data_IF_086217209056
#
_entry.id   IF_086217209056
#
_cell.length_a   1.000
_cell.length_b   1.000
_cell.length_c   1.000
_cell.angle_alpha   90.00
_cell.angle_beta   90.00
_cell.angle_gamma   90.00
#
_symmetry.space_group_name_H-M   'P 1'
#
loop_
_entity.id
_entity.type
_entity.pdbx_description
1 polymer ?
#
# COMPACT_ATOMS: atom_id res chain seq x y z
N UNK A 1 30.69 -14.80 17.04
CA UNK A 1 29.67 -15.48 17.93
C UNK A 1 29.92 -15.51 19.36
N UNK A 2 31.22 -15.48 20.45
CA UNK A 2 31.32 -15.26 21.66
C UNK A 2 31.98 -14.22 22.06
N UNK A 3 31.20 -13.09 21.68
CA UNK A 3 30.97 -11.76 21.92
C UNK A 3 30.16 -12.17 23.46
N UNK A 4 30.90 -10.80 24.36
CA UNK A 4 29.91 -10.25 25.70
C UNK A 4 28.40 -9.90 24.99
N UNK A 5 27.77 -10.51 25.88
CA UNK A 5 26.14 -9.95 25.54
C UNK A 5 26.12 -8.51 25.44
N UNK A 6 26.44 -7.51 26.16
CA UNK A 6 26.79 -6.24 25.50
C UNK A 6 27.16 -5.71 24.71
N UNK A 7 28.23 -6.45 23.83
CA UNK A 7 29.05 -6.32 22.84
C UNK A 7 27.99 -6.77 20.88
N UNK A 8 27.49 -7.79 21.55
CA UNK A 8 26.35 -8.29 20.49
C UNK A 8 24.83 -7.50 20.98
N UNK A 9 24.79 -7.17 21.61
CA UNK A 9 23.58 -5.88 21.89
C UNK A 9 24.16 -4.72 20.84
N UNK A 10 24.83 -3.94 21.14
CA UNK A 10 25.25 -2.64 20.36
C UNK A 10 25.33 -3.00 18.89
N UNK A 11 25.85 -4.21 18.49
CA UNK A 11 26.18 -4.41 17.07
C UNK A 11 24.74 -5.05 16.12
N UNK A 12 24.31 -6.04 16.82
CA UNK A 12 22.95 -6.15 17.01
C UNK A 12 21.85 -4.67 16.45
N UNK A 13 21.90 -3.78 17.47
CA UNK A 13 21.31 -2.43 17.10
C UNK A 13 22.21 -1.72 15.86
N UNK A 14 23.68 -2.02 16.05
CA UNK A 14 24.08 -1.05 14.74
C UNK A 14 23.27 -1.77 13.10
N UNK A 15 22.90 -2.70 13.07
CA UNK A 15 22.55 -3.33 12.55
C UNK A 15 21.18 -3.34 11.84
N UNK A 16 20.18 -3.07 12.56
CA UNK A 16 18.55 -2.74 12.64
C UNK A 16 18.62 -1.46 11.50
N UNK A 17 17.36 -1.91 10.80
CA UNK A 17 17.06 -0.96 9.72
C UNK A 17 17.84 -1.50 8.10
N UNK A 18 19.22 -2.12 8.91
CA UNK A 18 19.60 -2.37 7.51
C UNK A 18 19.46 -3.22 6.36
N UNK A 19 19.84 -3.14 4.96
CA UNK A 19 19.10 -4.15 4.14
C UNK A 19 20.95 -5.33 4.57
N UNK A 20 20.04 -6.33 4.30
CA UNK A 20 21.54 -7.51 3.73
C UNK A 20 20.78 -8.42 2.80
N UNK A 21 21.87 -8.79 1.56
CA UNK A 21 21.71 -9.44 0.41
C UNK A 21 22.47 -11.36 0.28
N UNK A 22 21.44 -11.65 0.14
CA UNK A 22 22.16 -12.91 -0.66
C UNK A 22 21.87 -13.31 -1.89
N UNK A 23 22.89 -12.74 -2.50
CA UNK A 23 22.98 -13.59 -3.87
C UNK A 23 22.75 -15.10 -4.23
N UNK A 24 21.72 -15.27 -5.33
CA UNK A 24 20.92 -16.36 -5.54
C UNK A 24 19.99 -16.80 -4.54
N UNK A 25 19.32 -16.06 -3.50
CA UNK A 25 18.43 -16.62 -2.77
C UNK A 25 17.06 -15.82 -3.20
N UNK A 26 15.70 -16.09 -3.05
CA UNK A 26 14.49 -15.78 -3.11
C UNK A 26 14.05 -15.78 -1.40
N UNK A 27 13.55 -14.39 -1.36
CA UNK A 27 14.30 -13.29 -1.56
C UNK A 27 15.65 -12.81 -1.44
N UNK A 28 16.10 -11.93 -2.58
CA UNK A 28 17.74 -11.58 -2.56
C UNK A 28 18.42 -10.54 -1.43
N UNK A 29 17.36 -9.72 -1.23
CA UNK A 29 17.59 -9.09 -0.27
C UNK A 29 16.28 -8.72 1.15
N UNK A 30 16.33 -8.42 2.17
CA UNK A 30 15.52 -8.35 3.07
C UNK A 30 16.39 -7.36 4.34
N UNK A 31 15.50 -6.37 4.67
CA UNK A 31 15.95 -5.55 6.16
C UNK A 31 15.72 -6.32 7.53
N UNK A 32 17.10 -6.18 8.39
CA UNK A 32 17.23 -6.74 9.61
C UNK A 32 16.11 -5.66 10.24
N UNK A 33 14.76 -6.24 11.07
CA UNK A 33 14.16 -5.60 12.05
C UNK A 33 15.02 -6.17 13.58
N UNK A 34 14.96 -7.30 13.61
CA UNK A 34 15.97 -7.58 15.11
C UNK A 34 16.48 -8.86 14.65
N UNK A 35 18.03 -9.24 15.18
CA UNK A 35 19.12 -10.27 15.20
C UNK A 35 19.22 -11.01 16.15
N UNK A 36 18.40 -12.37 16.24
CA UNK A 36 18.49 -12.94 17.52
C UNK A 36 19.61 -13.95 17.28
N UNK A 37 20.52 -14.43 18.61
CA UNK A 37 21.36 -15.63 18.79
C UNK A 37 20.74 -16.20 20.02
N UNK A 38 19.12 -17.28 19.49
CA UNK A 38 18.90 -18.32 20.23
C UNK A 38 20.55 -19.62 19.52
N UNK A 39 20.84 -19.98 20.50
CA UNK A 39 21.54 -21.25 21.05
C UNK A 39 20.87 -22.13 21.32
N UNK A 40 20.00 -23.11 20.45
CA UNK A 40 19.17 -24.05 21.44
C UNK A 40 20.49 -25.37 22.18
N UNK A 41 21.73 -25.50 21.07
CA UNK A 41 22.68 -26.88 21.94
C UNK A 41 23.99 -25.62 21.99
N UNK A 42 25.03 -25.81 23.19
CA UNK A 42 26.27 -25.12 22.93
C UNK A 42 27.11 -25.73 22.16
N UNK A 43 26.67 -26.76 21.90
CA UNK A 43 27.57 -27.62 21.70
C UNK A 43 28.11 -27.26 19.73
N UNK A 44 27.22 -26.69 19.18
CA UNK A 44 26.71 -26.19 17.80
C UNK A 44 26.40 -25.42 17.74
N UNK A 45 27.65 -24.17 16.73
CA UNK A 45 27.51 -23.12 16.48
C UNK A 45 26.31 -22.90 15.09
N UNK A 46 25.56 -22.16 15.87
CA UNK A 46 24.55 -21.67 14.36
C UNK A 46 24.38 -20.56 14.04
N UNK A 47 24.33 -20.04 13.36
CA UNK A 47 24.12 -19.12 12.65
C UNK A 47 22.69 -18.31 13.13
N UNK A 48 23.12 -16.52 13.53
CA UNK A 48 22.10 -15.89 14.15
C UNK A 48 20.47 -16.35 13.37
N UNK A 49 19.68 -15.96 13.87
CA UNK A 49 18.67 -15.39 13.19
C UNK A 49 18.12 -13.80 12.56
N UNK A 50 17.48 -13.64 11.34
CA UNK A 50 16.84 -12.61 11.25
C UNK A 50 15.61 -12.55 11.29
N UNK A 51 15.29 -11.40 12.10
CA UNK A 51 13.96 -11.15 12.20
C UNK A 51 13.56 -9.96 11.46
N UNK A 52 12.41 -10.33 10.29
CA UNK A 52 12.10 -9.17 9.36
C UNK A 52 10.15 -9.40 9.62
N UNK A 53 9.74 -7.81 9.98
CA UNK A 53 8.53 -7.75 9.58
C UNK A 53 8.03 -7.12 8.79
N UNK A 54 7.59 -8.09 7.80
CA UNK A 54 7.24 -8.00 6.96
C UNK A 54 5.68 -7.51 6.16
N UNK A 55 5.64 -6.92 5.32
CA UNK A 55 3.69 -6.67 5.06
C UNK A 55 3.35 -7.80 3.80
N UNK A 56 2.47 -8.70 4.20
CA UNK A 56 2.00 -9.54 2.91
C UNK A 56 0.84 -8.61 2.07
N UNK A 57 1.51 -9.13 0.59
CA UNK A 57 0.12 -8.54 -0.20
C UNK A 57 -1.15 -8.83 0.49
N UNK A 58 -1.68 -7.47 -0.26
CA UNK A 58 -3.18 -7.71 0.30
C UNK A 58 -4.42 -9.24 -0.49
N UNK A 59 -3.73 -9.58 -1.79
CA UNK A 59 -4.07 -10.04 -2.40
C UNK A 59 -4.06 -11.74 -1.78
N UNK A 60 -2.78 -11.84 -0.74
CA UNK A 60 -2.68 -13.15 0.27
C UNK A 60 -2.60 -12.95 1.37
N UNK A 61 -3.93 -12.10 1.84
CA UNK A 61 -3.79 -11.97 2.99
C UNK A 61 -5.86 -12.38 3.02
N UNK A 62 -6.51 -12.03 4.11
CA UNK A 62 -7.77 -11.70 4.44
C UNK A 62 -8.30 -11.26 3.20
N UNK A 63 -8.01 -9.58 2.96
CA UNK A 63 -8.54 -8.93 2.21
C UNK A 63 -8.71 -10.14 0.75
N UNK A 64 -8.24 -10.86 0.24
CA UNK A 64 -7.98 -11.86 -1.15
C UNK A 64 -9.23 -13.01 -0.91
N UNK A 65 -9.51 -13.17 0.18
CA UNK A 65 -10.08 -14.64 0.76
C UNK A 65 -11.49 -13.92 -0.07
N UNK A 66 -12.08 -14.58 -0.79
CA UNK A 66 -13.57 -14.51 -1.85
C UNK A 66 -14.92 -14.65 -0.68
N UNK A 67 -14.69 -15.92 0.69
CA UNK A 67 -15.66 -15.82 1.78
C UNK A 67 -15.57 -14.71 2.62
N UNK A 68 -14.32 -13.96 2.32
CA UNK A 68 -14.41 -12.87 3.10
C UNK A 68 -14.70 -11.21 2.56
N UNK A 69 -14.51 -11.45 1.20
CA UNK A 69 -15.01 -10.59 0.23
C UNK A 69 -16.61 -10.47 0.15
N UNK A 70 -17.32 -11.87 -0.13
CA UNK A 70 -18.59 -11.88 -0.14
C UNK A 70 -19.18 -11.42 1.18
N UNK A 71 -18.65 -12.07 2.39
CA UNK A 71 -19.27 -11.28 3.51
C UNK A 71 -19.13 -9.71 3.81
N UNK A 72 -18.00 -9.40 3.66
CA UNK A 72 -18.05 -7.98 3.48
C UNK A 72 -18.74 -7.39 2.76
N UNK A 73 -19.42 -7.80 1.61
CA UNK A 73 -20.25 -6.97 0.45
C UNK A 73 -21.62 -6.77 1.40
N UNK A 74 -21.59 -8.14 1.82
CA UNK A 74 -23.47 -8.11 2.17
C UNK A 74 -23.37 -7.68 3.32
N UNK A 75 -22.56 -7.64 4.58
CA UNK A 75 -22.57 -7.00 5.46
C UNK A 75 -22.24 -5.33 5.32
N UNK A 76 -21.62 -4.95 4.42
CA UNK A 76 -21.87 -2.95 4.18
C UNK A 76 -23.32 -3.22 3.40
N UNK A 77 -23.78 -3.64 2.86
CA UNK A 77 -25.29 -3.69 1.95
C UNK A 77 -25.96 -3.73 3.59
N UNK A 78 -26.05 -4.56 4.60
CA UNK A 78 -27.01 -4.67 5.47
C UNK A 78 -27.16 -3.43 6.37
N UNK A 79 -25.59 -2.69 6.54
CA UNK A 79 -25.29 -1.55 7.44
C UNK A 79 -25.74 -0.35 6.30
N UNK A 80 -25.86 -0.64 4.89
CA UNK A 80 -26.45 0.87 4.51
C UNK A 80 -28.27 0.83 4.21
N UNK A 81 -28.97 -0.46 4.13
CA UNK A 81 -29.73 -0.28 4.04
C UNK A 81 -30.67 -0.24 5.72
N UNK A 82 -29.93 -0.75 6.76
CA UNK A 82 -30.39 0.08 7.85
C UNK A 82 -30.21 1.38 8.54
N UNK A 83 -29.29 2.19 7.81
CA UNK A 83 -29.20 3.29 7.71
C UNK A 83 -30.11 4.16 7.15
N UNK A 84 -30.64 3.73 6.36
CA UNK A 84 -32.10 4.43 5.63
C UNK A 84 -33.13 3.96 5.72
N UNK A 85 -33.47 2.64 6.38
CA UNK A 85 -34.90 1.88 7.24
C UNK A 85 -35.42 2.95 7.92
N UNK A 86 -36.53 3.62 7.55
CA UNK A 86 -37.43 3.76 8.57
C UNK A 86 -37.30 3.12 9.98
N UNK A 87 -37.81 2.26 10.32
CA UNK A 87 -37.37 1.29 11.84
C UNK A 87 -36.85 0.42 11.02
N UNK A 88 -35.74 0.19 12.47
CA UNK A 88 -34.43 -0.61 12.23
C UNK A 88 -35.16 -2.15 13.47
N UNK A 89 -35.34 -3.08 12.75
CA UNK A 89 -35.85 -4.66 13.98
C UNK A 89 -34.70 -4.71 14.80
N UNK A 90 -35.11 -5.54 15.56
CA UNK A 90 -33.87 -5.79 16.20
C UNK A 90 -32.92 -7.09 15.65
N UNK A 91 -33.72 -7.71 15.71
CA UNK A 91 -33.64 -8.90 14.74
C UNK A 91 -32.15 -8.66 13.41
N UNK A 92 -32.58 -7.37 13.13
CA UNK A 92 -31.37 -7.08 11.63
C UNK A 92 -30.36 -6.89 12.63
N UNK A 93 -30.36 -6.25 13.19
CA UNK A 93 -28.93 -5.62 14.06
C UNK A 93 -28.61 -6.51 14.48
N UNK A 94 -28.97 -7.71 15.12
CA UNK A 94 -28.38 -8.99 15.55
C UNK A 94 -27.54 -9.37 14.19
N UNK A 95 -28.08 -9.80 13.22
CA UNK A 95 -27.85 -10.46 12.34
C UNK A 95 -26.62 -9.63 11.73
N UNK A 96 -26.80 -8.03 11.67
CA UNK A 96 -25.34 -7.33 11.17
C UNK A 96 -24.18 -7.75 12.51
N UNK A 97 -24.20 -7.32 14.09
CA UNK A 97 -23.38 -8.07 14.91
C UNK A 97 -22.53 -9.15 14.61
N UNK A 98 -23.56 -10.23 14.39
CA UNK A 98 -22.94 -11.76 13.96
C UNK A 98 -22.52 -11.35 12.75
N UNK A 99 -22.44 -11.07 11.55
CA UNK A 99 -21.48 -10.84 10.32
C UNK A 99 -20.39 -9.89 10.68
N UNK A 100 -20.48 -8.81 11.48
CA UNK A 100 -19.36 -8.40 11.83
C UNK A 100 -18.29 -9.19 12.89
N UNK A 101 -18.78 -10.08 13.75
CA UNK A 101 -18.17 -10.79 14.60
C UNK A 101 -17.24 -12.21 13.62
N UNK A 102 -17.88 -12.27 12.60
CA UNK A 102 -17.43 -13.21 11.63
C UNK A 102 -16.36 -12.55 10.83
N UNK A 103 -16.42 -11.43 10.81
CA UNK A 103 -15.37 -10.80 9.74
C UNK A 103 -14.29 -10.99 10.52
N UNK A 104 -14.70 -10.23 12.18
CA UNK A 104 -13.87 -10.32 13.02
C UNK A 104 -12.42 -11.42 13.32
N UNK A 105 -13.48 -12.70 13.39
CA UNK A 105 -13.16 -13.95 13.34
C UNK A 105 -12.14 -14.33 11.99
N UNK A 106 -12.22 -14.25 11.34
CA UNK A 106 -11.77 -14.19 9.83
C UNK A 106 -10.24 -13.11 9.78
N UNK A 107 -10.61 -11.97 10.41
CA UNK A 107 -9.32 -11.23 10.48
C UNK A 107 -8.26 -11.75 11.67
N UNK A 108 -8.91 -11.98 12.54
CA UNK A 108 -7.49 -12.42 13.74
C UNK A 108 -7.29 -13.91 13.43
N UNK A 109 -7.49 -14.45 12.61
CA UNK A 109 -7.02 -15.34 11.95
C UNK A 109 -5.19 -15.75 11.83
N UNK A 110 -4.35 -15.96 12.58
CA UNK A 110 -2.92 -15.57 12.38
C UNK A 110 -2.22 -15.99 10.48
N UNK A 111 -3.09 -17.06 9.97
CA UNK A 111 -2.47 -17.59 8.78
C UNK A 111 -2.80 -16.72 7.82
N UNK A 112 -4.07 -15.56 7.96
CA UNK A 112 -4.86 -14.29 7.05
C UNK A 112 -3.91 -13.08 7.16
N UNK A 113 -3.48 -13.04 8.61
CA UNK A 113 -2.60 -11.48 8.83
C UNK A 113 -1.82 -10.92 7.84
N UNK A 114 -2.04 -9.91 7.97
CA UNK A 114 -1.40 -8.34 6.80
C UNK A 114 -0.30 -8.37 7.17
N UNK A 115 0.03 -8.36 8.60
CA UNK A 115 1.36 -8.19 9.51
C UNK A 115 1.92 -9.87 9.58
N UNK A 116 3.14 -9.51 9.09
CA UNK A 116 3.92 -11.22 8.94
C UNK A 116 5.16 -11.14 9.93
N UNK A 117 5.42 -11.61 10.41
CA UNK A 117 7.01 -12.16 11.12
C UNK A 117 7.39 -13.14 10.38
N UNK A 118 8.63 -13.19 9.59
CA UNK A 118 9.72 -14.05 9.04
C UNK A 118 11.02 -14.16 9.48
N UNK A 119 11.27 -15.30 10.16
CA UNK A 119 12.37 -15.61 10.68
C UNK A 119 12.85 -16.14 9.54
N UNK A 120 14.51 -15.94 9.54
CA UNK A 120 15.07 -16.52 8.23
C UNK A 120 16.75 -16.98 8.96
N UNK A 121 16.98 -17.61 8.55
CA UNK A 121 18.59 -17.77 9.02
C UNK A 121 19.52 -16.80 8.27
N UNK A 122 20.67 -16.27 9.44
CA UNK A 122 21.38 -15.15 8.63
C UNK A 122 22.82 -15.59 7.53
N UNK A 123 22.66 -17.33 7.89
CA UNK A 123 23.40 -18.06 6.53
C UNK A 123 23.66 -17.40 5.09
N UNK A 124 24.60 -17.17 4.49
CA UNK A 124 25.04 -16.68 3.40
C UNK A 124 24.35 -14.99 3.06
N UNK A 125 23.81 -14.48 4.48
CA UNK A 125 23.64 -13.08 4.05
C UNK A 125 24.48 -12.03 4.39
N UNK A 126 25.08 -11.11 3.34
CA UNK A 126 26.01 -10.30 3.75
C UNK A 126 25.04 -8.69 3.92
N UNK A 127 26.16 -7.98 4.84
CA UNK A 127 26.15 -6.75 5.42
C UNK A 127 25.97 -5.62 3.93
N UNK A 128 25.38 -4.89 3.70
CA UNK A 128 25.28 -4.29 2.16
C UNK A 128 25.99 -2.63 2.78
N UNK A 129 25.41 -2.43 4.15
CA UNK A 129 25.53 -1.05 4.82
C UNK A 129 24.64 -0.01 4.25
N UNK A 130 23.77 -0.58 3.67
CA UNK A 130 22.76 0.14 2.85
C UNK A 130 21.47 -0.01 4.20
N UNK A 131 21.18 1.57 4.17
CA UNK A 131 19.77 1.80 5.10
C UNK A 131 18.23 1.33 4.14
N UNK A 132 16.92 1.11 5.45
CA UNK A 132 15.83 1.15 4.30
C UNK A 132 15.44 2.26 3.83
N UNK A 133 15.97 3.50 4.31
CA UNK A 133 15.21 4.71 3.78
C UNK A 133 15.89 5.21 2.07
N UNK A 134 16.84 4.35 1.90
CA UNK A 134 17.55 4.82 1.00
C UNK A 134 16.54 3.50 -0.33
N UNK A 135 16.11 2.47 0.09
CA UNK A 135 14.90 1.74 -0.85
C UNK A 135 13.27 2.95 -0.90
N UNK A 136 13.37 3.51 0.06
CA UNK A 136 12.10 4.03 0.05
C UNK A 136 12.27 5.35 -1.50
N UNK A 137 13.17 6.02 -0.85
CA UNK A 137 13.78 6.94 -2.21
C UNK A 137 13.74 6.20 -3.56
N UNK A 138 14.30 5.25 -3.80
CA UNK A 138 15.07 4.58 -4.78
C UNK A 138 13.64 3.93 -6.08
N UNK A 139 12.59 3.89 -4.62
CA UNK A 139 10.98 3.05 -5.39
C UNK A 139 9.80 4.44 -5.86
N UNK A 140 10.49 5.63 -5.04
CA UNK A 140 10.23 6.90 -5.73
C UNK A 140 10.67 7.39 -6.93
N UNK A 141 11.77 7.13 -7.42
CA UNK A 141 12.49 7.66 -8.75
C UNK A 141 11.78 7.09 -10.14
N UNK A 142 11.05 5.60 -10.05
CA UNK A 142 10.45 5.31 -11.54
C UNK A 142 8.88 6.45 -11.70
N UNK A 143 8.76 7.19 -10.64
CA UNK A 143 7.36 7.90 -10.77
C UNK A 143 7.66 9.05 -11.54
N UNK A 144 9.24 9.51 -10.95
CA UNK A 144 9.51 10.91 -11.67
C UNK A 144 10.33 10.82 -13.19
N UNK A 145 10.74 9.82 -13.23
CA UNK A 145 11.46 9.03 -14.49
C UNK A 145 10.21 9.01 -15.13
N UNK A 146 8.73 8.06 -15.05
CA UNK A 146 7.49 8.24 -16.11
C UNK A 146 7.23 9.43 -16.14
N UNK A 147 7.33 10.38 -15.31
CA UNK A 147 6.89 11.71 -15.12
C UNK A 147 7.33 12.63 -16.39
N UNK A 148 8.69 13.18 -16.11
CA UNK A 148 9.81 13.57 -17.33
C UNK A 148 9.55 13.12 -18.77
N UNK A 149 9.52 11.64 -19.06
CA UNK A 149 9.20 11.10 -20.09
C UNK A 149 8.18 11.21 -21.15
N UNK A 150 6.80 11.06 -20.42
CA UNK A 150 5.56 11.21 -20.58
C UNK A 150 5.25 12.95 -20.88
N UNK A 151 6.17 14.22 -20.42
CA UNK A 151 5.85 15.61 -20.62
C UNK A 151 6.76 15.51 -21.41
N UNK A 152 8.04 14.71 -21.81
CA UNK A 152 8.71 15.03 -23.37
C UNK A 152 7.65 14.12 -24.47
N UNK A 153 6.97 13.54 -23.96
CA UNK A 153 6.30 12.66 -25.27
C UNK A 153 4.83 13.81 -25.66
N UNK A 154 4.71 14.42 -24.18
CA UNK A 154 2.80 15.36 -25.00
C UNK A 154 3.72 16.77 -25.36
N UNK A 155 5.16 17.36 -25.34
CA UNK A 155 6.04 18.19 -25.83
C UNK A 155 6.33 17.54 -27.53
N UNK A 156 6.18 16.70 -27.85
CA UNK A 156 6.04 16.46 -28.92
C UNK A 156 5.18 15.98 -29.79
N UNK A 157 3.66 16.11 -29.42
CA UNK A 157 2.73 15.69 -29.34
C UNK A 157 2.04 17.31 -29.53
N UNK A 158 2.66 17.66 -29.08
CA UNK A 158 2.08 19.88 -29.52
C UNK A 158 2.66 20.15 -30.50
N UNK A 159 4.14 19.45 -31.18
CA UNK A 159 4.70 19.82 -32.31
C UNK A 159 4.15 19.46 -32.79
N UNK A 160 3.04 18.15 -33.58
CA UNK A 160 2.29 17.37 -34.00
C UNK A 160 1.18 18.25 -34.29
N UNK A 161 0.48 18.58 -33.20
CA UNK A 161 -0.98 19.28 -33.18
C UNK A 161 -0.84 20.60 -34.20
N UNK A 162 0.09 21.25 -33.80
CA UNK A 162 0.65 22.47 -34.35
C UNK A 162 0.03 23.68 -33.37
N UNK A 163 -0.68 23.77 -32.41
CA UNK A 163 -0.73 24.55 -30.91
C UNK A 163 -0.02 23.70 -29.68
N UNK A 164 0.58 24.74 -28.80
CA UNK A 164 1.46 24.37 -28.19
C UNK A 164 0.58 24.96 -26.56
N UNK A 165 0.19 24.18 -25.94
CA UNK A 165 -0.31 23.95 -24.54
C UNK A 165 0.48 24.98 -23.52
N UNK A 166 -0.57 26.26 -23.08
CA UNK A 166 0.66 26.73 -22.00
C UNK A 166 0.59 25.92 -20.41
N UNK A 167 -0.55 25.59 -20.26
CA UNK A 167 -1.35 24.80 -19.17
C UNK A 167 -0.68 23.06 -19.32
N UNK A 168 0.67 22.53 -18.87
CA UNK A 168 1.03 21.10 -19.47
C UNK A 168 0.19 20.98 -18.26
N UNK A 169 -0.38 21.00 -17.33
CA UNK A 169 -0.93 19.81 -16.37
C UNK A 169 -2.66 19.78 -16.58
N UNK A 170 -3.35 20.78 -17.33
CA UNK A 170 -4.72 20.67 -17.88
C UNK A 170 -4.02 19.86 -19.56
N UNK A 171 -3.02 20.01 -20.27
CA UNK A 171 -2.90 18.88 -21.37
C UNK A 171 -3.21 17.58 -20.55
N UNK A 172 -1.99 17.23 -20.09
CA UNK A 172 -1.92 15.60 -19.15
C UNK A 172 -3.19 15.49 -18.06
N UNK A 173 -4.16 16.26 -18.13
CA UNK A 173 -5.29 15.82 -17.47
C UNK A 173 -6.34 15.41 -18.57
N UNK A 174 -6.08 15.94 -19.85
CA UNK A 174 -6.89 15.51 -20.81
C UNK A 174 -6.67 14.42 -21.84
N UNK A 175 -5.48 14.15 -21.72
CA UNK A 175 -4.93 12.60 -21.98
C UNK A 175 -4.87 11.54 -20.73
N UNK A 176 -5.91 11.72 -19.82
CA UNK A 176 -5.88 10.94 -19.21
C UNK A 176 -7.15 10.06 -19.10
N UNK A 177 -7.36 8.58 -18.28
CA UNK A 177 -8.77 7.94 -18.94
C UNK A 177 -9.31 7.29 -17.28
N UNK A 178 -10.56 7.52 -17.53
CA UNK A 178 -11.17 7.67 -16.21
C UNK A 178 -11.02 6.01 -15.56
N UNK A 179 -10.71 4.76 -16.25
CA UNK A 179 -10.01 3.37 -15.67
C UNK A 179 -8.54 3.88 -15.30
N UNK A 180 -7.66 4.91 -15.73
CA UNK A 180 -6.28 4.92 -15.27
C UNK A 180 -6.42 4.46 -13.84
N UNK A 181 -5.47 3.51 -13.20
CA UNK A 181 -5.03 2.88 -11.98
C UNK A 181 -3.76 3.45 -11.58
N UNK A 182 -3.27 4.16 -10.34
CA UNK A 182 -2.10 4.25 -10.37
C UNK A 182 -0.99 3.41 -10.53
N UNK A 183 -0.57 3.35 -11.74
CA UNK A 183 0.92 2.21 -12.35
C UNK A 183 1.97 3.08 -12.39
N UNK A 184 2.05 3.85 -12.56
CA UNK A 184 3.55 5.25 -12.45
C UNK A 184 4.72 4.34 -13.61
N UNK A 185 3.81 3.79 -14.54
CA UNK A 185 5.47 3.37 -15.56
C UNK A 185 6.15 1.87 -15.18
N UNK A 186 5.92 1.79 -14.01
CA UNK A 186 6.40 0.38 -13.64
C UNK A 186 5.52 -0.69 -12.95
N UNK A 187 5.59 -2.11 -12.84
CA UNK A 187 4.70 -2.59 -12.88
C UNK A 187 4.65 -2.60 -11.11
N UNK A 188 3.39 -2.41 -10.44
CA UNK A 188 3.44 -2.02 -9.04
C UNK A 188 3.76 -2.80 -8.12
N UNK A 189 3.49 -4.40 -8.67
CA UNK A 189 3.88 -5.60 -7.70
C UNK A 189 5.45 -5.79 -7.54
N UNK A 190 6.04 -5.65 -8.53
CA UNK A 190 7.85 -5.27 -7.98
C UNK A 190 8.23 -4.19 -7.41
N UNK A 191 7.07 -3.49 -7.42
CA UNK A 191 7.37 -1.89 -6.52
C UNK A 191 6.82 -2.54 -4.59
N UNK A 192 5.80 -3.13 -4.42
CA UNK A 192 5.05 -3.45 -3.37
C UNK A 192 6.05 -4.29 -2.63
N UNK A 193 6.45 -5.39 -3.91
CA UNK A 193 7.41 -6.12 -2.98
C UNK A 193 8.77 -5.77 -2.27
N UNK A 194 9.19 -5.06 -3.66
CA UNK A 194 10.55 -3.98 -2.54
C UNK A 194 10.65 -3.39 -1.55
N UNK A 195 9.37 -2.56 -1.50
CA UNK A 195 9.10 -1.99 -0.40
C UNK A 195 8.52 -2.95 0.90
N UNK A 196 7.98 -4.06 0.66
CA UNK A 196 7.71 -4.99 1.88
C UNK A 196 9.04 -5.15 2.22
N UNK A 197 9.69 -5.67 1.34
CA UNK A 197 11.10 -6.09 1.86
C UNK A 197 12.27 -5.38 2.57
N UNK A 198 12.97 -4.37 1.81
CA UNK A 198 13.97 -3.40 2.35
C UNK A 198 13.07 -1.79 2.33
N UNK A 199 11.45 -1.95 2.32
CA UNK A 199 11.29 -0.37 2.96
C UNK A 199 11.16 -0.16 4.15
N UNK A 200 10.65 1.42 4.51
CA UNK A 200 10.58 1.15 6.07
C UNK A 200 9.40 0.56 6.94
N UNK A 201 9.49 0.55 7.65
CA UNK A 201 8.41 -0.25 9.20
C UNK A 201 7.63 0.58 8.99
N UNK A 202 6.47 0.10 9.26
CA UNK A 202 4.68 0.76 9.60
C UNK A 202 5.24 2.19 8.83
N UNK A 203 5.35 2.65 8.01
CA UNK A 203 5.11 4.27 7.40
C UNK A 203 3.56 4.88 7.82
N UNK A 204 3.52 5.92 8.44
CA UNK A 204 2.03 6.63 9.00
C UNK A 204 1.28 6.85 7.51
N UNK A 205 1.14 6.39 7.27
CA UNK A 205 -0.20 6.85 6.21
C UNK A 205 -1.28 7.34 6.53
N UNK A 206 -1.43 8.70 6.07
CA UNK A 206 -2.58 9.44 5.91
C UNK A 206 -4.24 9.46 5.74
N UNK A 207 -4.82 9.51 6.38
CA UNK A 207 -6.71 8.97 5.99
C UNK A 207 -6.84 8.82 4.78
N UNK A 208 -7.06 7.48 5.00
CA UNK A 208 -7.61 7.14 3.32
C UNK A 208 -8.75 7.42 3.35
N UNK A 209 -9.55 8.36 3.56
CA UNK A 209 -11.01 9.27 3.04
C UNK A 209 -10.69 10.28 2.19
N UNK A 210 -9.16 10.85 2.31
CA UNK A 210 -9.46 10.92 1.25
C UNK A 210 -9.16 10.93 -0.43
N UNK A 211 -8.64 9.93 -1.07
CA UNK A 211 -8.99 9.10 -2.09
C UNK A 211 -10.42 9.16 -1.97
N UNK A 212 -11.19 8.18 -1.12
CA UNK A 212 -12.88 7.88 -1.79
C UNK A 212 -13.70 9.56 -2.14
N UNK A 213 -13.27 10.63 -1.23
CA UNK A 213 -13.85 11.64 -1.28
C UNK A 213 -14.33 12.06 -2.12
N UNK A 214 -12.89 12.25 -3.82
CA UNK A 214 -13.06 13.39 -4.52
C UNK A 214 -13.24 11.67 -5.53
N UNK A 215 -13.09 11.21 -5.86
CA UNK A 215 -13.10 9.96 -6.52
C UNK A 215 -14.55 9.10 -6.82
N UNK A 216 -15.17 8.96 -5.55
CA UNK A 216 -16.97 8.35 -5.71
C UNK A 216 -18.03 9.02 -5.97
N UNK A 217 -18.78 8.96 -7.53
CA UNK A 217 -19.57 9.39 -7.77
C UNK A 217 -20.69 8.68 -7.56
N UNK A 218 -20.82 7.27 -7.58
CA UNK A 218 -21.46 6.46 -7.31
C UNK A 218 -22.28 6.60 -5.73
N UNK A 219 -23.80 6.12 -6.27
CA UNK A 219 -25.08 6.50 -4.87
C UNK A 219 -25.45 7.69 -5.06
N UNK A 220 -26.93 7.34 -4.25
CA UNK A 220 -27.95 8.71 -3.84
C UNK A 220 -27.14 9.78 -3.04
N UNK A 221 -27.12 8.88 -1.89
CA UNK A 221 -26.31 9.70 -0.69
C UNK A 221 -25.20 10.45 -1.49
N UNK A 222 -24.04 10.30 -2.22
CA UNK A 222 -23.42 10.70 -2.91
C UNK A 222 -23.93 11.97 -3.70
N UNK A 223 -24.81 11.49 -4.82
CA UNK A 223 -25.76 12.55 -5.19
C UNK A 223 -26.20 13.55 -4.86
N UNK A 224 -27.04 13.30 -3.45
CA UNK A 224 -27.47 14.28 -3.10
C UNK A 224 -26.34 15.48 -2.44
N UNK A 225 -25.27 14.85 -1.68
CA UNK A 225 -24.39 15.32 -1.80
C UNK A 225 -23.19 16.56 -2.13
N UNK A 226 -23.13 16.06 -3.65
CA UNK A 226 -22.86 16.72 -4.36
C UNK A 226 -23.88 18.00 -5.07
N UNK A 227 -25.07 17.50 -5.34
CA UNK A 227 -26.18 18.63 -5.59
C UNK A 227 -26.28 19.86 -4.87
N UNK A 228 -25.69 19.19 -3.27
CA UNK A 228 -26.38 19.85 -2.43
C UNK A 228 -25.24 21.56 -2.19
N UNK A 229 -24.14 20.81 -3.35
CA UNK A 229 -22.91 22.24 -3.25
C UNK A 229 -22.71 22.87 -3.66
N UNK A 230 -23.31 24.51 -3.29
CA UNK A 230 -23.68 25.51 -4.07
C UNK A 230 -22.33 25.96 -4.98
N UNK A 231 -22.76 26.47 -6.26
CA UNK A 231 -22.41 27.13 -7.02
C UNK A 231 -20.44 28.23 -6.32
N UNK A 232 -19.68 28.30 -6.69
CA UNK A 232 -18.90 29.08 -6.45
C UNK A 232 -18.60 30.22 -7.73
N UNK A 233 -18.38 31.54 -7.24
CA UNK A 233 -18.22 32.09 -8.19
C UNK A 233 -16.92 32.85 -8.63
N UNK A 234 -16.39 31.96 -8.31
CA UNK A 234 -14.65 31.97 -8.68
C UNK A 234 -14.44 30.95 -9.25
N UNK A 235 -14.35 30.55 -10.48
CA UNK A 235 -13.40 29.32 -10.99
C UNK A 235 -12.32 28.92 -10.35
N UNK A 236 -12.70 27.48 -9.69
CA UNK A 236 -11.94 26.47 -9.45
C UNK A 236 -11.17 25.61 -9.70
N UNK A 237 -10.47 24.64 -10.13
CA UNK A 237 -9.75 23.60 -10.67
C UNK A 237 -10.62 22.58 -9.84
N UNK A 238 -11.00 21.67 -11.19
CA UNK A 238 -12.13 20.45 -10.84
C UNK A 238 -10.76 19.57 -9.89
N UNK A 239 -11.19 18.99 -8.52
CA UNK A 239 -10.24 17.98 -8.02
C UNK A 239 -10.13 16.33 -8.78
N UNK A 240 -11.03 16.57 -9.67
CA UNK A 240 -11.17 15.40 -10.19
C UNK A 240 -10.29 14.85 -11.22
N UNK A 241 -9.51 13.90 -10.96
CA UNK A 241 -8.40 13.84 -11.49
C UNK A 241 -7.98 12.63 -13.42
N UNK A 242 -9.18 12.84 -14.20
CA UNK A 242 -9.54 12.09 -15.35
C UNK A 242 -10.52 13.00 -16.44
N UNK A 243 -10.47 12.45 -17.39
CA UNK A 243 -11.34 13.89 -18.58
C UNK A 243 -12.42 13.84 -18.49
N UNK A 244 -13.19 12.94 -18.06
CA UNK A 244 -14.55 13.25 -18.20
C UNK A 244 -15.19 14.49 -18.77
N UNK A 245 -15.03 15.13 -17.26
CA UNK A 245 -15.26 16.70 -17.44
C UNK A 245 -14.86 17.82 -18.76
N UNK A 246 -14.06 17.12 -19.69
CA UNK A 246 -13.16 17.60 -20.46
C UNK A 246 -13.58 17.23 -22.09
N UNK A 247 -14.38 16.21 -21.69
CA UNK A 247 -14.74 15.51 -22.76
C UNK A 247 -16.25 15.88 -23.10
N UNK A 248 -16.82 15.92 -21.85
CA UNK A 248 -18.30 17.11 -21.91
C UNK A 248 -18.67 18.21 -22.45
#
# INVERSE_FOLDING_TARGET
>A
LQWEELEWQKYAEECKGMIVTNPGAKPSSVRIDQLDREQFNPDVITFPIIVHFGIRPAQLSYAGDPQYQKLWKSYVKLRHLLANSPKVKQTDKQKLAQREEALQKIRQKNTMRREVTVELSSQGFWKTGIRSDVCQHAMMLPVLTHHIRYHQCLMHLDKLIGYTFQDRCLLQLAMTHPSHHLNFGMNPDHARNSLSNCGIRQPKYGDRKVHHMHMRKKGINTLINIMSRLGQDDPTPSRINHNERLEF
#
